data_IF_084655574308
#
_entry.id   IF_084655574308
#
_cell.length_a   1.000
_cell.length_b   1.000
_cell.length_c   1.000
_cell.angle_alpha   90.00
_cell.angle_beta   90.00
_cell.angle_gamma   90.00
#
_symmetry.space_group_name_H-M   'P 1'
#
loop_
_entity.id
_entity.type
_entity.pdbx_description
1 polymer ?
#
# COMPACT_ATOMS: atom_id res chain seq x y z
N UNK A 1 -27.41 -24.98 20.49
CA UNK A 1 -25.84 -25.46 20.44
C UNK A 1 -25.01 -25.08 21.37
N UNK A 2 -23.69 -25.94 21.69
CA UNK A 2 -23.22 -25.79 22.67
C UNK A 2 -22.40 -24.99 22.47
N UNK A 3 -22.34 -24.20 23.79
CA UNK A 3 -21.68 -22.94 23.82
C UNK A 3 -20.05 -23.00 24.80
N UNK A 4 -18.82 -22.76 24.31
CA UNK A 4 -17.62 -23.33 24.72
C UNK A 4 -16.69 -21.62 25.19
N UNK A 5 -16.35 -21.66 26.25
CA UNK A 5 -15.80 -20.78 26.64
C UNK A 5 -13.92 -20.67 26.20
N UNK A 6 -13.53 -19.29 25.65
CA UNK A 6 -12.63 -18.80 25.10
C UNK A 6 -11.46 -17.87 25.76
N UNK A 7 -10.83 -18.28 26.41
CA UNK A 7 -9.94 -17.43 27.08
C UNK A 7 -8.68 -17.19 26.55
N UNK A 8 -8.55 -15.70 26.59
CA UNK A 8 -7.46 -14.83 25.45
C UNK A 8 -7.05 -14.24 26.63
N UNK A 9 -5.21 -14.15 26.61
CA UNK A 9 -4.40 -13.23 27.07
C UNK A 9 -4.35 -11.88 26.69
N UNK A 10 -4.09 -10.96 26.78
CA UNK A 10 -4.06 -9.64 26.17
C UNK A 10 -3.39 -8.91 26.85
N UNK A 11 -3.10 -7.78 26.37
CA UNK A 11 -2.16 -6.25 27.31
C UNK A 11 -3.62 -5.61 27.11
N UNK A 12 -3.83 -5.35 28.85
CA UNK A 12 -4.87 -4.52 29.14
C UNK A 12 -4.58 -3.03 28.42
N UNK A 13 -4.14 -2.10 27.59
CA UNK A 13 -4.16 -1.34 27.34
C UNK A 13 -4.95 -1.23 25.99
N UNK A 14 -4.65 -2.36 25.13
CA UNK A 14 -5.29 -3.18 23.89
C UNK A 14 -6.51 -3.27 24.11
N UNK A 15 -6.87 -4.01 24.82
CA UNK A 15 -8.12 -4.53 25.07
C UNK A 15 -9.01 -3.32 25.51
N UNK A 16 -8.94 -2.41 26.00
CA UNK A 16 -9.41 -1.37 26.50
C UNK A 16 -9.75 -0.12 25.24
N UNK A 17 -8.77 -0.18 24.63
CA UNK A 17 -8.45 0.51 23.14
C UNK A 17 -9.35 0.32 22.16
N UNK A 18 -9.26 -1.47 22.05
CA UNK A 18 -10.69 -2.36 21.26
C UNK A 18 -11.69 -2.53 21.90
N UNK A 19 -12.05 -2.66 23.14
CA UNK A 19 -13.48 -2.14 23.46
C UNK A 19 -13.81 -0.71 22.91
N UNK A 20 -13.31 0.42 23.43
CA UNK A 20 -13.97 1.87 22.62
C UNK A 20 -14.00 1.80 21.52
N UNK A 21 -12.93 1.03 20.42
CA UNK A 21 -13.08 1.11 18.73
C UNK A 21 -14.48 0.52 18.64
N UNK A 22 -14.67 -0.58 19.16
CA UNK A 22 -16.30 -1.71 18.93
C UNK A 22 -17.38 -0.79 19.26
N UNK A 23 -17.12 -0.34 20.37
CA UNK A 23 -18.70 0.08 21.05
C UNK A 23 -19.05 1.49 20.51
N UNK A 24 -17.37 2.45 19.51
CA UNK A 24 -18.18 3.31 18.95
C UNK A 24 -18.86 3.06 17.64
N UNK A 25 -18.39 1.60 17.25
CA UNK A 25 -19.10 1.04 16.11
C UNK A 25 -20.62 0.46 16.71
N UNK A 26 -21.22 0.50 17.41
CA UNK A 26 -22.48 -0.31 18.41
C UNK A 26 -22.31 -1.72 17.91
N UNK A 27 -20.63 -1.92 18.73
CA UNK A 27 -20.53 -3.85 18.60
C UNK A 27 -19.54 -3.89 19.88
N UNK A 28 -19.93 -5.40 20.95
CA UNK A 28 -19.04 -5.44 21.91
C UNK A 28 -17.38 -6.29 21.21
N UNK A 29 -16.80 -6.02 21.78
CA UNK A 29 -15.61 -6.91 21.95
C UNK A 29 -16.02 -8.52 21.67
N UNK A 30 -16.40 -9.07 22.54
CA UNK A 30 -16.56 -10.37 22.17
C UNK A 30 -17.85 -10.75 21.03
N UNK A 31 -18.48 -9.53 20.56
CA UNK A 31 -19.35 -10.07 19.24
C UNK A 31 -18.00 -9.42 18.33
N UNK A 32 -16.96 -8.71 18.10
CA UNK A 32 -16.01 -8.22 17.02
C UNK A 32 -15.55 -9.59 17.10
N UNK A 33 -14.99 -10.37 18.04
CA UNK A 33 -13.81 -11.42 18.32
C UNK A 33 -14.78 -12.88 17.62
N UNK A 34 -16.28 -12.51 17.61
CA UNK A 34 -16.97 -13.69 17.08
C UNK A 34 -17.40 -13.67 15.55
N UNK A 35 -17.17 -12.14 14.82
CA UNK A 35 -17.62 -11.94 13.52
C UNK A 35 -15.83 -12.33 12.87
N UNK A 36 -14.81 -12.13 13.36
CA UNK A 36 -13.52 -11.80 13.17
C UNK A 36 -13.43 -14.01 12.58
N UNK A 37 -13.77 -14.55 13.68
CA UNK A 37 -13.84 -16.04 13.79
C UNK A 37 -14.31 -16.61 12.31
N UNK A 38 -15.73 -16.27 12.82
CA UNK A 38 -16.73 -16.56 11.37
C UNK A 38 -15.83 -16.27 10.12
N UNK A 39 -15.30 -15.33 9.65
CA UNK A 39 -14.80 -14.48 8.67
C UNK A 39 -13.95 -15.69 8.34
N UNK A 40 -12.57 -15.61 9.41
CA UNK A 40 -11.51 -16.50 9.16
C UNK A 40 -11.74 -18.00 8.89
N UNK A 41 -13.02 -18.82 9.41
CA UNK A 41 -13.37 -19.65 8.61
C UNK A 41 -13.77 -19.91 7.48
N UNK A 42 -14.60 -19.35 7.29
CA UNK A 42 -15.59 -18.91 5.76
C UNK A 42 -14.55 -19.17 4.64
N UNK A 43 -13.16 -18.02 4.93
CA UNK A 43 -12.24 -17.34 4.10
C UNK A 43 -11.31 -18.79 3.96
N UNK A 44 -11.19 -19.39 5.03
CA UNK A 44 -9.71 -20.15 5.43
C UNK A 44 -8.36 -19.48 5.06
N UNK A 45 -8.57 -18.13 5.54
CA UNK A 45 -7.34 -17.05 5.59
C UNK A 45 -7.53 -16.07 6.83
N UNK A 46 -6.83 -15.85 6.96
CA UNK A 46 -6.89 -14.54 8.11
C UNK A 46 -7.54 -13.17 7.25
N UNK A 47 -8.68 -13.07 7.43
CA UNK A 47 -9.58 -11.52 6.84
C UNK A 47 -9.62 -10.55 7.12
N UNK A 48 -8.02 -10.05 6.78
CA UNK A 48 -7.35 -8.60 6.85
C UNK A 48 -6.01 -8.90 6.56
N UNK A 49 -5.63 -7.87 5.79
CA UNK A 49 -4.11 -8.17 5.11
C UNK A 49 -3.16 -8.08 5.74
N UNK A 50 -2.21 -9.08 6.05
CA UNK A 50 -0.84 -9.42 7.04
C UNK A 50 0.73 -9.07 6.25
N UNK A 51 0.19 -7.80 6.64
CA UNK A 51 1.72 -7.11 5.93
C UNK A 51 2.36 -6.81 6.86
N UNK A 52 3.89 -6.83 6.82
CA UNK A 52 4.83 -6.09 7.09
C UNK A 52 4.35 -4.36 7.45
N UNK A 53 5.06 -3.85 8.44
CA UNK A 53 4.22 -2.41 8.28
C UNK A 53 5.37 -1.78 7.50
N UNK A 54 5.04 -1.63 6.22
CA UNK A 54 5.94 -1.00 5.03
C UNK A 54 5.99 0.77 5.18
N UNK A 55 7.34 1.29 6.00
CA UNK A 55 7.59 2.47 5.65
C UNK A 55 6.98 3.24 4.56
N UNK A 56 5.98 3.85 4.71
CA UNK A 56 5.02 4.33 3.95
C UNK A 56 6.08 4.86 2.08
N UNK A 57 4.96 4.19 1.67
CA UNK A 57 5.59 4.42 -0.02
C UNK A 57 5.74 5.68 -0.29
N UNK A 58 6.50 6.32 -0.24
CA UNK A 58 6.97 7.83 -0.88
C UNK A 58 7.19 7.86 -2.30
N UNK A 59 6.43 8.04 -2.82
CA UNK A 59 6.70 8.45 -4.00
C UNK A 59 7.35 9.76 -4.79
N UNK A 60 8.10 10.14 -3.33
CA UNK A 60 8.80 11.27 -3.61
C UNK A 60 9.78 10.86 -4.21
N UNK A 61 10.64 10.02 -4.47
CA UNK A 61 11.59 9.22 -5.16
C UNK A 61 11.52 9.28 -6.37
N UNK A 62 10.41 8.80 -6.48
CA UNK A 62 9.68 8.82 -8.37
C UNK A 62 9.70 9.92 -8.62
N UNK A 63 8.99 10.74 -7.66
CA UNK A 63 8.75 12.52 -8.69
C UNK A 63 10.23 12.85 -8.38
N UNK A 64 10.91 13.02 -7.78
CA UNK A 64 12.55 13.62 -7.78
C UNK A 64 13.22 13.46 -8.74
N UNK A 65 13.07 12.24 -9.03
CA UNK A 65 14.47 11.33 -10.07
C UNK A 65 13.62 12.07 -11.39
N UNK A 66 12.18 12.29 -11.83
CA UNK A 66 11.45 12.55 -13.22
C UNK A 66 11.50 13.49 -13.17
N UNK A 67 11.16 14.97 -12.06
CA UNK A 67 11.78 15.99 -12.17
C UNK A 67 13.72 16.96 -12.65
N UNK A 68 14.44 15.88 -11.89
CA UNK A 68 15.52 15.51 -12.14
C UNK A 68 16.35 15.50 -14.01
N UNK A 69 15.65 14.41 -14.27
CA UNK A 69 15.20 14.24 -15.83
C UNK A 69 14.42 15.04 -16.43
N UNK A 70 13.35 15.72 -16.26
CA UNK A 70 13.27 16.81 -17.33
C UNK A 70 14.14 17.93 -17.08
N UNK A 71 14.72 18.49 -15.62
CA UNK A 71 15.51 19.80 -15.81
C UNK A 71 16.55 19.21 -16.86
N UNK A 72 17.37 17.86 -16.91
CA UNK A 72 18.34 17.80 -17.89
C UNK A 72 17.68 17.99 -19.27
N UNK A 73 16.44 17.38 -19.14
CA UNK A 73 16.34 17.56 -20.59
C UNK A 73 15.86 19.13 -21.54
N UNK A 74 15.30 20.23 -20.12
CA UNK A 74 15.45 21.81 -20.43
C UNK A 74 16.77 22.03 -20.73
N UNK A 75 17.89 21.77 -19.92
CA UNK A 75 19.39 22.23 -19.69
C UNK A 75 19.79 21.86 -21.13
N UNK A 76 19.75 20.74 -21.41
CA UNK A 76 20.06 19.94 -22.95
C UNK A 76 19.23 20.58 -24.33
N UNK A 77 18.60 21.33 -24.11
CA UNK A 77 17.94 21.70 -25.45
C UNK A 77 16.68 20.55 -26.21
N UNK A 78 17.02 19.43 -25.01
CA UNK A 78 16.05 18.17 -25.78
C UNK A 78 14.76 18.07 -25.38
N UNK A 79 14.63 19.03 -24.51
CA UNK A 79 12.51 19.19 -24.04
C UNK A 79 12.17 19.69 -25.15
N UNK A 80 11.30 18.86 -25.47
CA UNK A 80 9.87 18.74 -26.74
C UNK A 80 10.07 18.35 -28.08
N UNK A 81 11.33 17.77 -28.56
CA UNK A 81 11.65 17.62 -29.29
C UNK A 81 10.01 16.65 -30.16
N UNK A 82 10.19 17.19 -31.69
CA UNK A 82 9.19 16.58 -32.33
C UNK A 82 9.48 14.68 -32.46
N UNK A 83 8.44 13.82 -32.99
CA UNK A 83 8.63 12.17 -32.87
C UNK A 83 9.74 12.03 -34.19
N UNK A 84 9.78 13.18 -35.48
CA UNK A 84 10.23 12.82 -36.61
C UNK A 84 11.48 13.09 -36.35
N UNK A 85 11.78 14.43 -35.16
CA UNK A 85 13.23 14.87 -34.89
C UNK A 85 14.17 13.46 -33.99
N UNK A 86 13.54 13.02 -33.61
CA UNK A 86 13.57 12.35 -32.62
C UNK A 86 14.04 10.81 -33.60
N UNK A 87 13.64 10.21 -34.72
CA UNK A 87 13.58 9.32 -35.13
C UNK A 87 14.84 9.49 -36.30
N UNK A 88 14.71 10.53 -36.46
CA UNK A 88 15.85 11.56 -37.51
C UNK A 88 17.12 11.36 -36.70
N UNK A 89 17.55 11.74 -35.20
CA UNK A 89 18.69 11.50 -34.45
C UNK A 89 19.23 10.05 -34.47
N UNK A 90 18.18 9.13 -34.10
CA UNK A 90 18.46 7.95 -33.73
C UNK A 90 18.74 6.99 -34.86
N UNK A 91 18.28 7.43 -36.09
CA UNK A 91 18.65 6.73 -37.55
C UNK A 91 20.00 6.77 -37.70
N UNK A 92 20.51 8.49 -37.45
CA UNK A 92 21.84 8.93 -37.79
C UNK A 92 22.89 8.02 -37.29
N UNK A 93 22.59 7.96 -35.45
CA UNK A 93 23.53 7.58 -34.49
C UNK A 93 23.62 6.14 -34.91
N UNK A 94 22.47 5.14 -35.40
CA UNK A 94 22.89 4.24 -35.60
C UNK A 94 23.49 3.96 -37.01
N UNK A 95 23.32 4.70 -37.92
CA UNK A 95 24.00 4.61 -39.07
C UNK A 95 25.23 4.91 -39.22
N UNK A 96 25.83 5.15 -38.33
CA UNK A 96 27.32 5.62 -38.14
C UNK A 96 27.73 4.46 -37.47
N UNK A 97 27.43 3.26 -37.07
CA UNK A 97 28.08 2.75 -36.32
C UNK A 97 28.51 0.84 -37.29
#
# INVERSE_FOLDING_TARGET
MATTVLQIRMDEDLKNEAADLFDKMGMDLPTAIRVFLKRAVAEKAIPFEVREPRAAYSANRGIAALRALQAQAEANGVAGMSEEDIEAEITAYRSGK
#
